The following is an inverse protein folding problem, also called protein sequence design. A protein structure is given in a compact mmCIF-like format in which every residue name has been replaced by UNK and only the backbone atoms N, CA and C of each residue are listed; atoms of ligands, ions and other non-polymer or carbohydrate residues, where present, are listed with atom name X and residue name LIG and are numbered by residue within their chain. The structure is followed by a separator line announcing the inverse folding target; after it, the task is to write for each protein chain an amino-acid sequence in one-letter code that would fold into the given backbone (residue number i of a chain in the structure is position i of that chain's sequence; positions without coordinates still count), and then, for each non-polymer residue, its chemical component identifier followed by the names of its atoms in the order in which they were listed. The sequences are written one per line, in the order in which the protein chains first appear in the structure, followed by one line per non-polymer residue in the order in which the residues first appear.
data_IF_076890399563
#
_entry.id   IF_076890399563
#
_cell.length_a   1.000
_cell.length_b   1.000
_cell.length_c   1.000
_cell.angle_alpha   90.00
_cell.angle_beta   90.00
_cell.angle_gamma   90.00
#
_symmetry.space_group_name_H-M   'P 1'
#
loop_
_entity.id
_entity.type
_entity.pdbx_description
1 polymer ?
#
# COMPACT_ATOMS: atom_id res chain seq x y z
N UNK A 1 -35.00 17.86 -40.88
CA UNK A 1 -34.69 16.54 -41.21
C UNK A 1 -33.23 16.37 -40.44
N UNK A 2 -32.80 17.70 -39.63
CA UNK A 2 -31.54 17.35 -38.64
C UNK A 2 -31.46 16.71 -37.95
N UNK A 3 -32.58 17.10 -36.83
CA UNK A 3 -33.46 16.67 -35.93
C UNK A 3 -33.14 15.23 -35.34
N UNK A 4 -33.85 14.65 -36.74
CA UNK A 4 -34.37 12.92 -36.65
C UNK A 4 -32.46 12.18 -36.90
N UNK A 5 -31.87 12.83 -37.13
CA UNK A 5 -30.76 12.31 -37.51
C UNK A 5 -29.88 12.10 -36.55
N UNK A 6 -29.65 13.37 -35.64
CA UNK A 6 -29.36 13.43 -34.28
C UNK A 6 -29.21 12.44 -33.21
N UNK A 7 -30.35 12.11 -33.30
CA UNK A 7 -31.36 11.05 -32.15
C UNK A 7 -31.19 9.45 -32.35
N UNK A 8 -30.62 9.30 -33.78
CA UNK A 8 -30.58 7.80 -33.97
C UNK A 8 -28.80 7.72 -33.70
N UNK A 9 -27.81 9.19 -34.49
CA UNK A 9 -26.56 9.07 -33.84
C UNK A 9 -26.27 8.64 -32.49
N UNK A 10 -26.99 9.46 -31.59
CA UNK A 10 -26.56 9.38 -30.11
C UNK A 10 -27.37 7.34 -29.77
N UNK A 11 -28.35 6.88 -30.02
CA UNK A 11 -29.06 5.57 -29.85
C UNK A 11 -27.45 4.07 -30.21
N UNK A 12 -27.10 4.71 -31.22
CA UNK A 12 -25.69 4.09 -32.26
C UNK A 12 -24.47 3.57 -31.37
N UNK A 13 -24.00 5.39 -30.56
CA UNK A 13 -23.00 5.60 -29.35
C UNK A 13 -23.24 4.77 -28.43
N UNK A 14 -24.55 4.94 -27.82
CA UNK A 14 -24.26 4.41 -26.43
C UNK A 14 -25.03 2.31 -26.32
N UNK A 15 -25.27 2.53 -27.43
CA UNK A 15 -25.12 0.62 -27.80
C UNK A 15 -23.94 -0.09 -28.12
N UNK A 16 -22.99 0.86 -28.56
CA UNK A 16 -21.58 -0.07 -28.34
C UNK A 16 -20.62 0.15 -27.27
N UNK A 17 -21.77 1.02 -26.38
CA UNK A 17 -20.55 0.64 -24.49
C UNK A 17 -21.02 -0.09 -23.80
N UNK A 18 -22.06 -0.81 -24.53
CA UNK A 18 -22.76 -2.69 -23.70
C UNK A 18 -22.81 -3.68 -24.66
N UNK A 19 -21.43 -3.82 -25.05
CA UNK A 19 -21.03 -5.12 -25.43
C UNK A 19 -19.89 -5.48 -24.60
N UNK A 20 -20.26 -5.64 -23.43
CA UNK A 20 -19.72 -6.91 -22.53
C UNK A 20 -18.86 -7.54 -23.50
N UNK A 21 -17.63 -7.81 -24.14
CA UNK A 21 -17.21 -8.88 -24.45
C UNK A 21 -16.57 -10.05 -23.22
N UNK A 22 -17.29 -11.12 -23.41
CA UNK A 22 -17.09 -12.37 -22.77
C UNK A 22 -15.77 -12.99 -23.31
N UNK A 23 -14.44 -11.68 -23.82
CA UNK A 23 -13.57 -12.05 -23.93
C UNK A 23 -12.58 -13.01 -22.49
N UNK A 24 -12.22 -14.32 -23.00
CA UNK A 24 -11.26 -14.44 -21.55
C UNK A 24 -10.04 -13.40 -21.50
N UNK A 25 -10.05 -12.36 -20.93
CA UNK A 25 -8.74 -11.41 -20.76
C UNK A 25 -7.85 -12.30 -19.74
N UNK A 26 -7.01 -13.23 -20.56
CA UNK A 26 -5.97 -13.57 -20.32
C UNK A 26 -5.36 -12.30 -19.13
N UNK A 27 -5.22 -12.16 -17.82
CA UNK A 27 -4.84 -11.14 -17.18
C UNK A 27 -2.94 -11.52 -17.05
N UNK A 28 -2.51 -10.84 -18.12
CA UNK A 28 -0.79 -10.90 -18.35
C UNK A 28 -0.79 -9.53 -18.79
N UNK A 29 -0.45 -8.48 -17.76
CA UNK A 29 0.02 -7.24 -17.50
C UNK A 29 -0.38 -5.94 -17.98
N UNK A 30 -1.17 -5.83 -16.77
CA UNK A 30 -1.29 -4.32 -16.50
C UNK A 30 -0.29 -4.14 -15.28
N UNK A 31 0.66 -3.46 -15.37
CA UNK A 31 1.48 -3.33 -13.89
C UNK A 31 0.12 -3.28 -12.70
N UNK A 32 -0.09 -4.30 -11.87
CA UNK A 32 -0.52 -4.88 -11.04
C UNK A 32 -0.42 -3.60 -9.81
N UNK A 33 -1.48 -2.27 -9.87
CA UNK A 33 -1.13 -1.40 -9.02
C UNK A 33 -0.30 -1.24 -7.53
N UNK A 34 -0.89 -2.97 -6.99
CA UNK A 34 -0.43 -3.18 -5.64
C UNK A 34 1.38 -2.87 -5.80
N UNK A 35 1.46 -3.75 -6.71
CA UNK A 35 3.14 -3.93 -6.96
C UNK A 35 3.78 -2.29 -7.16
N UNK A 36 3.38 -1.79 -8.03
CA UNK A 36 3.77 -0.05 -8.22
C UNK A 36 3.97 0.53 -6.72
N UNK A 37 2.76 0.35 -5.79
CA UNK A 37 2.67 0.82 -4.45
C UNK A 37 4.04 0.64 -3.61
N UNK A 38 4.37 -0.83 -3.40
CA UNK A 38 4.95 -1.63 -2.96
C UNK A 38 6.79 -0.89 -3.52
N UNK A 39 6.78 -1.18 -4.68
CA UNK A 39 7.93 -0.40 -4.93
C UNK A 39 8.81 0.62 -5.35
N UNK A 40 7.48 2.00 -5.73
CA UNK A 40 7.60 3.00 -5.10
C UNK A 40 8.17 3.65 -2.96
N UNK A 41 7.39 2.91 -2.17
CA UNK A 41 8.27 2.85 -1.21
C UNK A 41 9.47 2.09 -0.58
N UNK A 42 9.86 0.89 -1.88
CA UNK A 42 11.08 0.64 -1.39
C UNK A 42 12.34 0.99 -2.27
N UNK A 43 11.61 1.84 -3.43
CA UNK A 43 12.76 2.75 -4.35
C UNK A 43 12.95 3.89 -3.53
N UNK A 44 11.95 4.77 -3.22
CA UNK A 44 11.72 5.84 -1.91
C UNK A 44 12.84 5.74 -0.64
N UNK A 45 12.59 4.91 -0.21
CA UNK A 45 13.40 4.50 1.23
C UNK A 45 15.07 4.15 0.76
N UNK A 46 15.13 3.63 -0.11
CA UNK A 46 16.73 3.32 -0.97
C UNK A 46 17.36 4.64 -1.29
N UNK A 47 16.55 5.23 -1.84
CA UNK A 47 17.36 6.09 -2.70
C UNK A 47 17.25 7.42 -1.33
N UNK A 48 16.41 7.43 0.04
CA UNK A 48 16.83 8.51 1.02
C UNK A 48 18.41 7.80 1.70
N UNK A 49 18.75 6.22 1.48
CA UNK A 49 19.54 5.66 2.11
C UNK A 49 20.75 5.90 1.53
N UNK A 50 20.80 6.39 0.82
CA UNK A 50 21.89 6.02 -0.64
C UNK A 50 22.42 7.80 -0.73
N UNK A 51 21.07 8.46 -0.69
CA UNK A 51 22.09 9.96 -0.64
C UNK A 51 21.81 10.96 1.08
N UNK A 52 21.84 10.00 2.05
CA UNK A 52 21.37 10.57 3.55
C UNK A 52 20.38 11.75 3.29
N UNK A 53 19.34 11.85 3.07
CA UNK A 53 17.99 12.51 2.59
C UNK A 53 17.13 11.99 3.48
N UNK A 54 17.39 11.29 4.42
CA UNK A 54 15.92 9.95 5.37
C UNK A 54 15.55 11.44 6.80
N UNK A 55 15.98 12.09 6.26
CA UNK A 55 15.20 13.55 7.45
C UNK A 55 13.67 13.55 7.03
N UNK A 56 13.07 13.74 8.26
CA UNK A 56 11.46 14.03 8.09
C UNK A 56 10.90 14.68 7.08
N UNK A 57 11.40 15.77 6.57
CA UNK A 57 10.57 16.43 5.30
C UNK A 57 11.04 15.25 3.94
N UNK A 58 11.76 14.64 3.98
CA UNK A 58 12.07 13.73 2.76
C UNK A 58 11.20 12.53 3.25
N UNK A 59 11.00 11.70 3.79
CA UNK A 59 10.46 10.72 4.49
C UNK A 59 8.92 11.01 4.20
N UNK A 60 8.67 11.87 4.92
CA UNK A 60 7.43 12.58 5.07
C UNK A 60 6.82 12.66 3.63
N UNK A 61 7.06 13.26 3.02
CA UNK A 61 6.96 13.49 1.19
C UNK A 61 6.47 12.25 0.33
N UNK A 62 7.35 11.48 1.03
CA UNK A 62 7.23 10.21 0.03
C UNK A 62 6.12 9.28 0.71
N UNK A 63 5.64 9.32 1.93
CA UNK A 63 4.45 9.31 2.41
C UNK A 63 3.44 9.47 1.70
N UNK A 64 3.84 10.59 2.41
CA UNK A 64 2.12 11.60 1.13
C UNK A 64 1.89 11.47 0.08
N UNK A 65 3.38 11.39 -1.02
CA UNK A 65 2.54 11.13 -2.70
C UNK A 65 1.87 9.16 -2.00
N UNK A 66 2.91 8.66 -1.85
CA UNK A 66 2.59 7.32 -1.29
C UNK A 66 0.81 6.90 -1.03
N UNK A 67 0.38 7.28 -0.26
CA UNK A 67 -0.92 7.87 0.46
C UNK A 67 -2.06 8.29 -0.62
N UNK A 68 -1.62 9.37 -1.54
CA UNK A 68 -2.19 9.71 -2.45
C UNK A 68 -2.49 8.90 -3.98
N UNK A 69 -1.32 8.00 -3.77
CA UNK A 69 -1.75 7.57 -5.10
C UNK A 69 -2.51 5.98 -4.78
N UNK A 70 -1.96 5.52 -3.06
CA UNK A 70 -3.21 4.51 -2.68
C UNK A 70 -4.42 5.07 -3.00
N UNK A 71 -4.61 5.77 -2.37
CA UNK A 71 -6.62 6.45 -2.93
C UNK A 71 -7.01 6.43 -4.03
N UNK A 72 -6.01 6.82 -5.16
CA UNK A 72 -6.28 7.06 -6.41
C UNK A 72 -6.60 5.62 -6.86
N UNK A 73 -5.75 4.61 -6.60
CA UNK A 73 -5.75 2.89 -6.90
C UNK A 73 -6.77 2.63 -6.17
N UNK A 74 -7.67 2.56 -5.10
CA UNK A 74 -8.63 1.99 -4.43
C UNK A 74 -10.03 2.71 -4.76
N UNK A 75 -9.46 3.97 -5.15
CA UNK A 75 -11.13 4.66 -5.60
C UNK A 75 -11.00 4.18 -7.72
N UNK A 76 -10.22 3.60 -7.90
CA UNK A 76 -10.27 3.02 -9.45
C UNK A 76 -10.29 1.52 -9.47
N UNK A 77 -11.09 0.86 -7.91
CA UNK A 77 -10.89 -0.47 -8.07
C UNK A 77 -9.54 -1.21 -8.60
N UNK A 78 -8.52 -0.69 -8.36
CA UNK A 78 -7.32 -1.26 -8.77
C UNK A 78 -6.33 -2.19 -8.03
N UNK A 79 -6.90 -1.43 -6.85
CA UNK A 79 -6.81 -2.54 -5.23
C UNK A 79 -8.15 -2.69 -4.51
N UNK A 80 -7.85 -3.79 -3.94
CA UNK A 80 -9.10 -4.33 -2.89
C UNK A 80 -8.82 -3.04 -1.21
N UNK A 81 -9.72 -3.95 -0.64
CA UNK A 81 -9.85 -2.83 0.29
C UNK A 81 -9.00 -3.06 1.36
N UNK A 82 -8.48 -4.86 1.21
CA UNK A 82 -7.47 -5.30 2.32
C UNK A 82 -6.13 -4.82 2.49
N UNK A 83 -5.42 -5.27 0.80
CA UNK A 83 -4.37 -4.71 0.36
C UNK A 83 -4.11 -2.87 0.96
N UNK A 84 -5.34 -1.91 0.48
CA UNK A 84 -5.02 -0.73 1.51
C UNK A 84 -5.60 -0.53 2.37
N UNK A 85 -5.82 -1.21 2.88
CA UNK A 85 -5.74 -1.23 4.54
C UNK A 85 -4.83 -1.58 5.03
N UNK A 86 -3.80 -2.18 4.88
CA UNK A 86 -2.71 -2.89 5.77
C UNK A 86 -1.22 -2.10 4.73
N UNK A 87 -1.59 -1.41 3.49
CA UNK A 87 -0.26 -0.68 2.98
C UNK A 87 -0.88 0.52 4.12
N UNK A 88 -2.02 0.84 3.98
CA UNK A 88 -1.99 2.33 4.95
C UNK A 88 -1.49 2.14 6.29
N UNK A 89 -1.44 1.12 6.67
CA UNK A 89 -1.17 0.39 8.00
C UNK A 89 0.71 1.08 8.27
N UNK A 90 1.39 0.12 7.12
CA UNK A 90 3.10 0.21 6.86
C UNK A 90 3.02 1.95 6.42
N UNK A 91 2.45 2.65 6.01
CA UNK A 91 2.69 4.50 5.70
C UNK A 91 2.78 4.87 6.76
N UNK A 92 1.17 4.75 7.76
CA UNK A 92 1.00 5.39 9.01
C UNK A 92 2.38 4.90 10.22
N UNK A 93 2.76 3.34 10.19
CA UNK A 93 3.66 3.37 10.59
C UNK A 93 4.96 3.79 10.65
N UNK A 94 5.22 3.77 9.52
CA UNK A 94 6.73 4.65 8.73
C UNK A 94 6.34 6.21 9.57
N UNK A 95 5.50 7.30 9.21
CA UNK A 95 5.16 8.18 9.66
C UNK A 95 5.14 8.61 11.18
N UNK A 96 4.74 7.27 11.78
CA UNK A 96 5.04 7.87 13.23
C UNK A 96 6.07 7.66 13.83
N UNK A 97 7.15 6.53 13.13
CA UNK A 97 8.67 6.51 13.02
C UNK A 97 9.08 7.74 13.39
N UNK A 98 9.39 8.42 12.37
CA UNK A 98 9.37 9.85 11.61
C UNK A 98 9.40 11.21 12.47
N UNK A 99 8.57 11.07 13.63
CA UNK A 99 8.01 11.79 14.14
C UNK A 99 8.95 12.62 15.75
N UNK A 100 10.04 13.39 15.28
CA UNK A 100 11.15 13.83 16.05
C UNK A 100 10.68 14.47 17.14
N UNK A 101 11.65 14.78 17.97
CA UNK A 101 11.43 16.00 19.22
C UNK A 101 11.06 17.55 18.72
N UNK A 102 11.35 18.16 17.89
CA UNK A 102 10.46 19.14 17.08
C UNK A 102 9.07 19.08 16.90
N UNK A 103 8.85 17.95 16.55
CA UNK A 103 6.63 18.06 16.63
C UNK A 103 6.35 17.15 17.90
N UNK A 104 6.87 16.47 19.00
CA UNK A 104 6.52 16.36 19.98
C UNK A 104 7.70 16.55 21.26
N UNK A 105 7.80 17.51 21.36
CA UNK A 105 8.96 18.03 22.04
C UNK A 105 8.57 17.71 23.65
N UNK A 106 7.53 17.16 24.25
CA UNK A 106 7.42 17.13 25.23
C UNK A 106 7.08 15.19 25.65
N UNK A 107 7.33 14.81 24.45
CA UNK A 107 7.07 13.05 24.31
C UNK A 107 5.42 13.08 24.63
N UNK A 108 4.33 13.76 24.40
CA UNK A 108 2.96 13.46 24.62
C UNK A 108 2.19 12.31 23.69
N UNK A 109 2.81 12.77 22.59
CA UNK A 109 2.57 11.16 21.88
C UNK A 109 3.12 10.08 21.70
N UNK A 110 4.69 9.58 22.75
CA UNK A 110 5.30 8.64 23.08
C UNK A 110 4.89 7.54 23.03
N UNK A 111 3.76 7.45 24.29
CA UNK A 111 3.21 6.30 24.75
C UNK A 111 2.57 5.59 23.49
N UNK A 112 1.44 6.44 22.79
CA UNK A 112 0.24 6.19 21.46
C UNK A 112 1.49 5.51 20.47
N UNK A 113 2.59 6.47 20.42
CA UNK A 113 3.56 5.75 19.09
C UNK A 113 4.20 4.35 19.63
N UNK A 114 4.93 4.36 20.36
CA UNK A 114 5.28 3.28 20.76
C UNK A 114 4.09 2.04 20.88
N UNK A 115 3.08 2.21 21.20
CA UNK A 115 1.89 0.86 21.24
C UNK A 115 1.49 0.70 19.75
N UNK A 116 1.76 1.79 19.52
CA UNK A 116 1.27 1.50 17.71
C UNK A 116 2.37 0.53 16.67
N UNK A 117 3.19 1.45 17.22
CA UNK A 117 4.26 0.93 16.44
C UNK A 117 4.70 -0.95 17.19
N UNK A 118 4.55 -0.96 17.96
CA UNK A 118 4.94 -2.63 19.37
C UNK A 118 3.44 -3.31 18.31
N UNK A 119 2.41 -2.73 18.19
CA UNK A 119 1.24 -3.63 17.94
C UNK A 119 1.45 -3.92 16.40
N UNK A 120 1.96 -3.03 15.29
CA UNK A 120 2.34 -3.58 14.24
C UNK A 120 3.39 -4.50 13.98
N UNK A 121 4.49 -4.24 14.80
CA UNK A 121 5.77 -5.07 14.64
C UNK A 121 5.29 -6.36 15.26
N UNK A 122 4.07 -6.94 16.48
CA UNK A 122 3.81 -7.99 16.81
C UNK A 122 2.80 -8.63 15.93
N UNK A 123 1.81 -8.00 15.01
CA UNK A 123 1.08 -8.62 13.91
C UNK A 123 1.86 -8.86 13.40
N UNK A 124 2.67 -8.49 12.77
CA UNK A 124 3.64 -8.58 10.97
C UNK A 124 4.75 -9.81 11.63
N UNK A 125 5.37 -9.66 12.57
CA UNK A 125 6.64 -10.57 12.81
C UNK A 125 5.97 -11.77 14.36
N UNK A 126 5.18 -11.66 14.25
CA UNK A 126 4.39 -12.70 15.41
C UNK A 126 5.71 -12.25 17.22
N UNK A 127 6.49 -11.63 16.48
CA UNK A 127 7.51 -11.33 17.60
C UNK A 127 6.94 -10.20 18.82
N UNK A 128 6.56 -11.18 19.92
CA UNK A 128 5.85 -10.24 21.19
C UNK A 128 6.96 -9.43 21.91
N UNK A 129 6.88 -7.92 21.68
CA UNK A 129 7.19 -6.96 22.71
C UNK A 129 8.74 -6.69 22.94
N UNK A 130 9.46 -6.91 21.98
CA UNK A 130 10.86 -5.75 22.40
C UNK A 130 11.28 -4.89 20.70
N UNK A 131 10.38 -3.65 20.81
CA UNK A 131 11.42 -2.66 20.87
C UNK A 131 12.21 -2.24 21.50
N UNK A 132 13.42 -3.40 21.26
CA UNK A 132 14.37 -3.55 22.57
C UNK A 132 15.60 -1.94 22.11
N UNK A 133 14.60 -0.91 22.67
CA UNK A 133 14.57 0.92 22.85
C UNK A 133 16.05 1.32 24.09
N UNK A 134 17.15 0.68 23.63
CA UNK A 134 18.12 1.15 24.11
C UNK A 134 18.60 2.34 23.37
N UNK A 135 19.45 2.60 24.51
CA UNK A 135 19.99 4.53 23.94
C UNK A 135 19.60 5.61 23.58
N UNK A 136 20.03 5.80 22.84
CA UNK A 136 19.32 6.97 21.99
C UNK A 136 18.12 6.94 20.52
N UNK A 137 18.31 5.13 20.55
CA UNK A 137 17.39 4.75 19.64
C UNK A 137 16.00 4.29 20.42
N UNK A 138 15.14 5.00 20.77
CA UNK A 138 14.06 5.63 21.53
C UNK A 138 12.95 4.43 20.87
N UNK A 139 12.96 4.32 19.95
CA UNK A 139 11.89 3.54 18.79
C UNK A 139 12.32 2.62 18.19
N UNK A 140 13.73 1.62 18.92
CA UNK A 140 14.06 0.58 18.07
C UNK A 140 13.33 0.61 16.26
N UNK A 141 14.43 1.45 15.65
CA UNK A 141 14.11 2.18 14.34
C UNK A 141 14.53 1.09 13.20
N UNK A 142 15.59 0.21 13.88
CA UNK A 142 16.00 -1.26 13.38
C UNK A 142 14.86 -2.31 13.21
N UNK A 143 14.12 -2.32 14.75
CA UNK A 143 12.45 -3.19 14.57
C UNK A 143 11.73 -2.42 13.70
N UNK A 144 11.47 -1.28 13.70
CA UNK A 144 10.77 -0.97 12.87
C UNK A 144 10.56 -1.49 11.08
N UNK A 145 11.71 -1.36 10.78
CA UNK A 145 12.59 -0.98 9.36
C UNK A 145 12.41 -2.71 8.93
N UNK A 146 12.64 -3.58 10.25
CA UNK A 146 12.41 -4.86 10.00
C UNK A 146 10.85 -5.48 9.67
N UNK A 147 10.20 -4.97 10.94
CA UNK A 147 9.08 -5.06 10.06
C UNK A 147 7.97 -4.44 9.02
N UNK A 148 8.24 -3.68 8.60
CA UNK A 148 7.91 -2.79 7.52
C UNK A 148 8.44 -3.71 6.19
N UNK A 149 9.76 -4.73 6.04
CA UNK A 149 10.12 -4.75 4.98
C UNK A 149 8.79 -6.63 4.80
N UNK A 150 8.95 -7.21 6.15
CA UNK A 150 8.24 -8.07 6.21
C UNK A 150 6.89 -8.46 5.71
N UNK A 151 6.00 -6.81 5.68
CA UNK A 151 4.89 -6.55 5.68
C UNK A 151 4.81 -6.19 4.57
N UNK A 152 6.18 -5.59 3.73
CA UNK A 152 6.04 -5.07 1.94
C UNK A 152 6.18 -6.98 1.40
N UNK A 153 6.61 -7.98 1.56
CA UNK A 153 7.00 -8.95 1.49
C UNK A 153 5.36 -9.69 1.94
N UNK A 154 4.59 -9.47 2.90
CA UNK A 154 3.61 -9.93 3.02
C UNK A 154 2.61 -9.64 1.86
N UNK A 155 2.48 -8.37 1.91
CA UNK A 155 1.72 -7.79 0.51
C UNK A 155 1.94 -8.42 -0.98
N UNK A 156 3.27 -8.59 -1.01
CA UNK A 156 3.82 -8.98 -2.20
C UNK A 156 2.93 -10.05 -2.73
N UNK A 157 3.06 -11.30 -1.34
CA UNK A 157 2.64 -12.72 -1.51
C UNK A 157 1.14 -12.63 -1.54
N UNK A 158 0.53 -11.15 -1.02
CA UNK A 158 -0.78 -11.11 -0.82
C UNK A 158 -1.52 -11.32 -2.39
N UNK A 159 -0.70 -10.05 -3.21
CA UNK A 159 -0.47 -10.22 -4.75
C UNK A 159 -0.09 -11.06 -5.41
N UNK A 160 0.39 -12.38 -5.18
CA UNK A 160 1.03 -13.39 -5.54
C UNK A 160 -0.74 -14.24 -5.65
N UNK A 161 -0.83 -14.59 -4.34
CA UNK A 161 -2.38 -14.83 -4.27
C UNK A 161 -3.08 -14.76 -4.62
N UNK A 162 -3.44 -13.65 -4.67
CA UNK A 162 -5.21 -13.17 -5.72
C UNK A 162 -4.41 -13.58 -7.56
N UNK A 163 -3.23 -13.49 -7.55
CA UNK A 163 -3.30 -13.45 -9.27
C UNK A 163 -3.59 -15.46 -9.62
N UNK A 164 -2.49 -15.90 -8.57
CA UNK A 164 -2.86 -17.72 -8.31
C UNK A 164 -4.13 -18.31 -7.13
N UNK A 165 -4.95 -17.52 -6.88
CA UNK A 165 -6.81 -18.21 -6.74
C UNK A 165 -7.40 -18.72 -7.59
N UNK A 166 -7.34 -18.32 -8.57
CA UNK A 166 -8.51 -18.85 -9.34
C UNK A 166 -7.98 -20.57 -9.66
N UNK A 167 -6.48 -20.97 -9.63
CA UNK A 167 -5.76 -21.96 -10.13
C UNK A 167 -5.53 -22.80 -8.68
N UNK A 168 -5.52 -21.75 -7.78
CA UNK A 168 -5.41 -23.24 -6.77
C UNK A 168 -6.84 -23.42 -6.31
N UNK A 169 -7.82 -22.62 -6.50
CA UNK A 169 -9.31 -22.90 -6.24
C UNK A 169 -9.82 -24.04 -7.10
N UNK A 170 -9.32 -24.20 -8.56
CA UNK A 170 -9.60 -25.27 -9.60
C UNK A 170 -8.66 -26.70 -8.73
N UNK A 171 -7.66 -26.25 -8.42
CA UNK A 171 -6.76 -27.55 -7.67
C UNK A 171 -7.56 -28.25 -6.49
N UNK A 172 -8.45 -27.24 -5.68
CA UNK A 172 -9.27 -27.67 -4.72
C UNK A 172 -10.90 -28.44 -5.17
N UNK A 173 -11.12 -28.76 -6.12
CA UNK A 173 -12.23 -28.94 -6.80
C UNK A 173 -13.33 -27.34 -6.26
N UNK A 174 -12.70 -26.53 -6.18
CA UNK A 174 -13.26 -24.93 -5.19
C UNK A 174 -13.77 -25.01 -6.87
N UNK A 175 -14.55 -24.00 -6.99
CA UNK A 175 -15.43 -23.15 -7.93
C UNK A 175 -14.90 -21.24 -7.58
#
# INVERSE_FOLDING_TARGET
MLKKIALVFCIVIFSAALRAEDGAMTPAAKEDAGYVLLDKIVAGFKTMAEKGSGGYEGVNNLLEEAMAEAKAARAQGKIDALFFSRYRRLLLVAKLAIIDSPYDREGILDEFIVREINSFVDDVTGERGSLDAKGDNKRGIGSVAGAMAEEIINLHIYLDGLKNRPELLKKFGLK
#
